data_IF_900910123259
#
_entry.id   IF_900910123259
#
_cell.length_a   1.000
_cell.length_b   1.000
_cell.length_c   1.000
_cell.angle_alpha   90.00
_cell.angle_beta   90.00
_cell.angle_gamma   90.00
#
_symmetry.space_group_name_H-M   'P 1'
#
loop_
_entity.id
_entity.type
_entity.pdbx_description
1 polymer ?
#
# COMPACT_ATOMS: atom_id res chain seq x y z
N UNK A 1 23.34 18.78 -5.23
CA UNK A 1 23.91 18.09 -5.48
C UNK A 1 24.82 16.64 -4.72
N UNK A 2 24.31 15.63 -5.24
CA UNK A 2 24.71 14.35 -4.99
C UNK A 2 25.77 13.97 -5.31
N UNK A 3 26.61 12.87 -4.24
CA UNK A 3 27.60 12.24 -4.57
C UNK A 3 27.97 11.26 -4.23
N UNK A 4 27.95 10.02 -4.91
CA UNK A 4 28.16 8.54 -4.32
C UNK A 4 29.69 8.47 -4.70
N UNK A 5 30.32 7.53 -4.07
CA UNK A 5 31.33 7.08 -3.98
C UNK A 5 31.65 6.08 -5.14
N UNK A 6 30.46 5.57 -5.31
CA UNK A 6 30.93 4.43 -6.62
C UNK A 6 29.21 4.79 -7.42
N UNK A 7 29.78 4.14 -9.06
CA UNK A 7 28.49 4.03 -9.96
C UNK A 7 27.28 3.51 -9.32
N UNK A 8 25.93 4.57 -9.28
CA UNK A 8 24.72 4.24 -8.69
C UNK A 8 23.54 4.21 -9.66
N UNK A 9 23.33 3.66 -11.12
CA UNK A 9 22.46 3.98 -11.40
C UNK A 9 21.03 3.94 -11.10
N UNK A 10 20.95 3.27 -10.15
CA UNK A 10 19.65 3.54 -9.29
C UNK A 10 19.03 4.66 -9.09
N UNK A 11 20.41 5.72 -8.84
CA UNK A 11 19.92 6.81 -7.70
C UNK A 11 18.73 7.35 -8.29
N UNK A 12 18.45 7.65 -9.48
CA UNK A 12 17.08 8.69 -9.58
C UNK A 12 15.65 7.81 -9.50
N UNK A 13 15.35 6.21 -9.48
CA UNK A 13 14.29 5.84 -8.92
C UNK A 13 14.51 5.42 -7.24
N UNK A 14 15.51 5.77 -6.53
CA UNK A 14 16.17 5.27 -5.10
C UNK A 14 15.57 6.34 -4.37
N UNK A 15 15.43 8.06 -5.38
CA UNK A 15 15.12 9.10 -4.79
C UNK A 15 13.97 9.57 -4.87
N UNK A 16 13.04 9.08 -5.76
CA UNK A 16 11.71 8.85 -5.94
C UNK A 16 10.93 7.56 -5.00
N UNK A 17 11.43 7.29 -4.20
CA UNK A 17 11.09 6.55 -2.75
C UNK A 17 10.35 7.69 -1.81
N UNK A 18 9.02 7.31 -1.10
CA UNK A 18 8.80 8.43 -0.52
C UNK A 18 9.75 8.78 0.84
N UNK A 19 10.11 7.61 1.61
CA UNK A 19 11.22 8.38 2.71
C UNK A 19 12.63 9.38 1.79
N UNK A 20 12.15 9.88 0.79
CA UNK A 20 13.15 10.94 -0.01
C UNK A 20 12.53 12.06 -0.05
N UNK A 21 11.14 12.49 0.33
CA UNK A 21 10.63 13.37 0.58
C UNK A 21 11.54 14.79 1.00
N UNK A 22 10.89 16.03 -0.01
CA UNK A 22 12.36 17.18 0.28
C UNK A 22 11.05 17.74 1.28
N UNK A 23 11.31 18.27 2.60
CA UNK A 23 10.69 19.06 3.62
C UNK A 23 11.64 20.41 4.13
N UNK A 24 11.31 21.32 4.74
CA UNK A 24 11.16 22.65 4.76
C UNK A 24 12.26 22.43 6.82
N UNK A 25 13.54 22.16 6.69
CA UNK A 25 14.16 21.80 7.62
C UNK A 25 14.61 23.43 8.42
N UNK A 26 14.20 24.21 8.13
CA UNK A 26 14.26 25.23 8.43
C UNK A 26 13.01 25.55 9.54
N UNK A 27 12.23 25.32 9.39
CA UNK A 27 11.12 25.28 10.64
C UNK A 27 11.26 24.52 11.26
N UNK A 28 11.50 22.75 11.26
CA UNK A 28 11.94 22.33 12.71
C UNK A 28 12.65 23.10 13.25
N UNK A 29 13.85 23.56 12.96
CA UNK A 29 15.02 24.39 13.94
C UNK A 29 13.87 25.61 14.37
N UNK A 30 13.24 26.12 14.00
CA UNK A 30 12.21 27.07 14.48
C UNK A 30 11.15 26.81 15.55
N UNK A 31 11.46 25.28 15.61
CA UNK A 31 10.63 24.46 16.57
C UNK A 31 9.32 24.02 16.29
N UNK A 32 8.96 24.12 15.10
CA UNK A 32 8.17 23.30 14.32
C UNK A 32 8.26 21.64 14.79
N UNK A 33 7.01 21.32 15.45
CA UNK A 33 7.13 19.82 15.88
C UNK A 33 6.26 18.60 14.26
N UNK A 34 6.54 18.43 13.94
CA UNK A 34 6.81 17.41 12.44
C UNK A 34 5.89 16.29 12.75
N UNK A 35 5.73 16.07 13.95
CA UNK A 35 4.31 14.57 14.67
C UNK A 35 3.59 15.13 14.96
N UNK A 36 3.47 17.03 15.19
CA UNK A 36 2.44 17.35 16.03
C UNK A 36 1.67 18.36 14.29
N UNK A 37 2.57 19.05 13.97
CA UNK A 37 2.04 20.54 12.97
C UNK A 37 2.29 19.36 11.96
N UNK A 38 2.48 18.51 11.36
CA UNK A 38 2.35 17.69 10.13
C UNK A 38 4.38 18.94 9.50
N UNK A 39 5.11 18.13 8.68
CA UNK A 39 5.95 18.89 7.47
C UNK A 39 6.02 20.06 7.28
N UNK A 40 6.65 20.92 6.46
CA UNK A 40 6.10 22.06 5.55
C UNK A 40 6.68 21.26 4.37
N UNK A 41 6.01 20.92 3.00
CA UNK A 41 7.16 20.28 2.03
C UNK A 41 6.46 21.05 1.31
N UNK A 42 7.26 20.79 -0.55
CA UNK A 42 6.74 21.20 -1.81
C UNK A 42 5.27 20.67 -2.41
N UNK A 43 4.58 20.54 -1.69
CA UNK A 43 3.63 19.45 -2.54
C UNK A 43 2.74 20.40 -2.61
N UNK A 44 1.47 19.93 -3.33
CA UNK A 44 0.32 20.71 -4.04
C UNK A 44 -0.67 21.43 -2.43
N UNK A 45 -0.65 20.79 -1.68
CA UNK A 45 -1.41 21.10 -0.07
C UNK A 45 -0.30 21.63 1.10
N UNK A 46 -0.88 22.17 1.69
CA UNK A 46 -0.39 22.81 3.32
C UNK A 46 -0.70 22.02 4.53
N UNK A 47 -0.06 21.44 5.11
CA UNK A 47 -0.58 20.80 6.54
C UNK A 47 -1.58 21.96 7.42
N UNK A 48 -2.50 22.44 7.89
CA UNK A 48 -3.14 23.10 8.29
C UNK A 48 -3.47 22.81 9.84
N UNK A 49 -3.99 21.50 10.05
CA UNK A 49 -3.99 20.61 11.27
C UNK A 49 -3.56 19.52 11.23
N UNK A 50 -2.98 18.92 12.00
CA UNK A 50 -2.79 17.34 12.06
C UNK A 50 -3.15 16.94 13.25
N UNK A 51 -3.51 15.74 13.48
CA UNK A 51 -4.03 14.97 15.15
C UNK A 51 -4.25 13.57 14.49
N UNK A 52 -4.15 12.69 15.52
CA UNK A 52 -4.44 11.37 15.34
C UNK A 52 -5.46 11.03 14.94
N UNK A 53 -6.66 11.90 14.36
CA UNK A 53 -7.76 11.20 14.15
C UNK A 53 -8.35 11.96 12.64
N UNK A 54 -7.54 13.23 12.15
CA UNK A 54 -7.49 13.50 10.79
C UNK A 54 -6.22 14.76 10.47
N UNK A 55 -6.24 14.82 9.66
CA UNK A 55 -5.52 15.94 8.66
C UNK A 55 -6.46 16.53 7.79
N UNK A 56 -6.15 18.12 8.03
CA UNK A 56 -6.56 18.96 7.08
C UNK A 56 -5.33 19.68 6.48
N UNK A 57 -5.85 20.06 5.38
CA UNK A 57 -5.20 20.34 4.03
C UNK A 57 -5.44 21.74 3.67
N UNK A 58 -5.05 22.79 3.36
CA UNK A 58 -4.91 23.77 2.33
C UNK A 58 -4.30 23.56 1.17
N UNK A 59 -4.88 24.21 -0.25
CA UNK A 59 -4.40 24.00 -1.43
C UNK A 59 -3.01 25.06 -0.90
N UNK A 60 -1.89 24.73 -1.98
CA UNK A 60 -0.59 25.30 -1.96
C UNK A 60 -0.46 26.52 -2.91
N UNK A 61 -0.71 27.71 -2.52
CA UNK A 61 -0.68 28.87 -3.46
C UNK A 61 0.72 28.90 -4.12
N UNK A 62 1.58 28.80 -4.15
CA UNK A 62 2.92 28.70 -4.52
C UNK A 62 3.02 27.03 -5.08
N UNK A 63 2.25 26.80 -5.11
CA UNK A 63 2.54 25.34 -5.98
C UNK A 63 3.21 25.40 -7.23
N UNK A 64 4.35 24.41 -7.19
CA UNK A 64 5.09 25.02 -8.85
C UNK A 64 4.70 24.17 -9.78
N UNK A 65 3.97 23.27 -9.87
CA UNK A 65 2.67 22.64 -10.86
C UNK A 65 1.55 22.86 -11.47
N UNK A 66 1.33 24.18 -11.17
CA UNK A 66 0.31 24.95 -11.86
C UNK A 66 -1.18 24.70 -10.43
N UNK A 67 -2.40 24.79 -11.21
CA UNK A 67 -3.46 25.07 -10.16
C UNK A 67 -3.73 23.82 -9.18
N UNK A 68 -4.02 24.30 -7.76
CA UNK A 68 -4.67 22.87 -7.29
C UNK A 68 -5.71 22.70 -7.40
N UNK A 69 -6.97 21.36 -7.60
CA UNK A 69 -8.12 21.38 -8.12
C UNK A 69 -8.96 21.72 -6.61
N UNK A 70 -8.30 21.39 -5.49
CA UNK A 70 -9.19 21.48 -3.96
C UNK A 70 -9.08 22.74 -3.42
N UNK A 71 -9.98 23.46 -3.19
CA UNK A 71 -9.10 24.67 -1.57
C UNK A 71 -8.22 24.24 -0.70
N UNK A 72 -9.58 23.19 -0.03
CA UNK A 72 -9.36 22.33 0.84
C UNK A 72 -9.76 21.13 0.87
N UNK A 73 -8.73 20.07 1.59
CA UNK A 73 -8.96 18.56 1.85
C UNK A 73 -9.04 18.10 3.31
N UNK A 74 -9.49 17.51 3.51
CA UNK A 74 -9.74 16.72 4.86
C UNK A 74 -9.36 14.93 4.79
N UNK A 75 -8.55 14.68 5.64
CA UNK A 75 -8.27 13.16 5.73
C UNK A 75 -8.87 12.64 7.00
N UNK A 76 -9.48 11.87 7.47
CA UNK A 76 -10.46 11.25 8.12
C UNK A 76 -9.50 9.75 8.24
N UNK A 77 -8.57 9.83 9.59
CA UNK A 77 -8.23 8.42 9.75
C UNK A 77 -9.41 7.05 10.47
N UNK A 78 -10.20 6.43 9.30
CA UNK A 78 -10.89 5.59 9.13
C UNK A 78 -10.46 4.39 9.27
N UNK A 79 -10.04 3.33 10.35
CA UNK A 79 -9.32 2.35 10.13
C UNK A 79 -10.02 1.15 10.05
N UNK A 80 -10.89 1.12 10.74
CA UNK A 80 -11.89 -0.22 9.83
C UNK A 80 -12.35 -0.06 8.69
N UNK A 81 -12.25 -1.25 8.17
CA UNK A 81 -13.04 -0.93 6.37
C UNK A 81 -14.56 -1.04 6.45
N UNK A 82 -15.27 -1.42 6.88
CA UNK A 82 -16.29 -1.16 6.79
C UNK A 82 -16.73 -0.10 7.10
N UNK A 83 -16.53 0.35 8.37
CA UNK A 83 -16.98 2.25 8.60
C UNK A 83 -16.29 2.97 7.39
N UNK A 84 -15.53 2.63 7.08
CA UNK A 84 -14.60 3.44 5.58
C UNK A 84 -15.92 3.44 4.54
N UNK A 85 -16.09 2.05 4.29
CA UNK A 85 -17.08 2.08 2.93
C UNK A 85 -18.87 2.76 3.60
N UNK A 86 -18.56 2.52 4.67
CA UNK A 86 -20.23 3.10 5.02
C UNK A 86 -20.20 4.28 4.82
N UNK A 87 -19.19 5.25 5.40
CA UNK A 87 -18.83 6.62 5.11
C UNK A 87 -18.65 6.96 3.98
N UNK A 88 -18.14 6.01 3.08
CA UNK A 88 -18.42 6.67 1.25
C UNK A 88 -19.77 6.43 0.80
N UNK A 89 -20.69 5.12 1.31
CA UNK A 89 -21.64 5.48 0.65
C UNK A 89 -22.92 6.11 1.54
N UNK A 90 -22.42 7.23 2.39
CA UNK A 90 -23.06 8.15 3.04
C UNK A 90 -22.52 9.24 2.52
N UNK A 91 -21.56 9.74 1.96
CA UNK A 91 -21.53 10.91 1.26
C UNK A 91 -20.47 11.68 2.58
N UNK A 92 -20.29 10.74 4.02
CA UNK A 92 -19.28 11.45 4.67
C UNK A 92 -17.95 11.77 4.26
N UNK A 93 -17.59 11.47 3.36
CA UNK A 93 -15.93 11.28 2.49
C UNK A 93 -16.52 10.97 1.19
N UNK A 94 -15.63 11.77 0.18
CA UNK A 94 -15.83 12.03 -1.16
C UNK A 94 -15.12 10.67 -1.87
N UNK A 95 -13.67 10.38 -1.25
CA UNK A 95 -12.68 9.43 -1.76
C UNK A 95 -12.45 7.91 -0.49
N UNK A 96 -12.66 6.84 -0.52
CA UNK A 96 -12.10 5.98 -0.27
C UNK A 96 -10.64 5.22 -0.68
N UNK A 97 -9.72 4.84 -0.03
CA UNK A 97 -8.46 4.37 -0.31
C UNK A 97 -8.80 2.71 0.92
N UNK A 98 -8.04 1.87 0.16
CA UNK A 98 -8.00 0.23 0.62
C UNK A 98 -8.80 0.09 0.99
N UNK A 99 -10.20 -0.08 0.37
CA UNK A 99 -11.05 -1.17 0.06
C UNK A 99 -10.93 -2.94 0.36
N UNK A 100 -11.98 -2.60 1.41
CA UNK A 100 -11.26 -4.43 1.60
C UNK A 100 -12.30 -5.23 0.53
N UNK A 101 -11.34 -6.60 0.08
CA UNK A 101 -12.70 -7.69 -0.74
C UNK A 101 -13.69 -7.72 -0.06
N UNK A 102 -13.96 -7.33 1.06
CA UNK A 102 -15.54 -7.68 1.63
C UNK A 102 -16.70 -7.12 1.07
N UNK A 103 -16.05 -5.26 0.69
CA UNK A 103 -16.61 -4.18 0.87
C UNK A 103 -16.75 -3.91 -0.95
N UNK A 104 -15.67 -4.45 -1.57
CA UNK A 104 -15.32 -4.59 -2.98
C UNK A 104 -16.79 -4.57 -3.96
N UNK A 105 -17.41 -5.20 -4.04
CA UNK A 105 -18.63 -5.28 -4.77
C UNK A 105 -19.80 -4.24 -4.34
N UNK A 106 -20.04 -3.42 -3.31
CA UNK A 106 -20.37 -2.60 -2.96
C UNK A 106 -20.53 -1.50 -4.03
N UNK A 107 -18.87 -1.09 -4.57
CA UNK A 107 -18.51 0.09 -5.43
C UNK A 107 -18.56 -0.62 -6.93
N UNK A 108 -18.26 -1.82 -7.45
CA UNK A 108 -18.32 -2.05 -8.65
C UNK A 108 -19.45 -2.33 -9.42
N UNK A 109 -20.31 -2.81 -8.50
CA UNK A 109 -21.25 -3.36 -8.98
C UNK A 109 -22.78 -2.18 -9.17
N UNK A 110 -22.10 -1.17 -8.84
CA UNK A 110 -23.00 0.08 -9.34
C UNK A 110 -22.13 1.43 -10.28
N UNK A 111 -23.00 2.07 -10.82
CA UNK A 111 -22.52 3.10 -11.90
C UNK A 111 -22.07 4.54 -10.73
N UNK A 112 -22.36 4.64 -9.98
CA UNK A 112 -22.31 5.52 -8.90
C UNK A 112 -20.98 6.09 -8.18
N UNK A 113 -20.06 4.86 -8.62
CA UNK A 113 -18.61 4.96 -7.92
C UNK A 113 -17.60 4.84 -8.97
N UNK A 114 -16.19 5.68 -9.02
CA UNK A 114 -15.38 4.90 -9.88
C UNK A 114 -14.69 4.47 -9.03
N UNK A 115 -14.09 3.00 -9.85
CA UNK A 115 -13.21 2.24 -8.68
C UNK A 115 -11.93 1.95 -9.54
N UNK A 116 -11.05 2.74 -8.99
CA UNK A 116 -9.76 2.67 -9.67
C UNK A 116 -9.11 1.41 -9.04
N UNK A 117 -8.17 0.49 -9.83
CA UNK A 117 -7.27 -0.90 -9.12
C UNK A 117 -5.61 -0.37 -9.86
N UNK A 118 -4.84 -0.75 -8.81
CA UNK A 118 -3.42 -0.37 -9.18
C UNK A 118 -2.68 -1.66 -8.28
N UNK A 119 -1.92 -2.54 -9.93
CA UNK A 119 -1.10 -3.11 -9.48
C UNK A 119 0.01 -2.58 -8.38
N UNK A 120 0.30 -3.42 -7.16
CA UNK A 120 1.34 -2.78 -6.04
C UNK A 120 2.52 -3.68 -6.37
N UNK A 121 3.90 -3.06 -5.39
CA UNK A 121 4.73 -3.87 -4.86
C UNK A 121 4.56 -4.83 -3.92
N UNK A 122 3.60 -5.27 -3.45
CA UNK A 122 2.86 -5.71 -1.74
C UNK A 122 2.59 -7.24 -2.10
N UNK A 123 3.88 -7.50 -1.30
CA UNK A 123 3.62 -9.10 -0.79
C UNK A 123 2.91 -9.38 0.15
N UNK A 124 2.11 -10.41 0.23
CA UNK A 124 1.56 -11.19 1.61
C UNK A 124 2.40 -12.53 1.39
N UNK A 125 2.81 -12.56 2.56
CA UNK A 125 3.44 -13.78 2.74
C UNK A 125 2.99 -14.14 4.33
N UNK A 126 3.51 -15.78 4.46
CA UNK A 126 3.58 -16.07 5.54
C UNK A 126 4.90 -16.82 6.11
N UNK A 127 5.59 -15.97 6.99
CA UNK A 127 7.16 -16.32 7.60
C UNK A 127 7.23 -17.76 8.41
N UNK A 128 7.28 -18.85 8.22
CA UNK A 128 7.51 -19.73 8.82
C UNK A 128 9.14 -20.00 10.04
N UNK A 129 8.75 -19.64 11.36
CA UNK A 129 9.82 -20.03 12.37
C UNK A 129 11.22 -21.36 11.86
N UNK A 130 12.30 -21.38 11.98
CA UNK A 130 12.75 -22.60 11.81
C UNK A 130 13.27 -22.91 13.17
N UNK A 131 12.48 -23.08 14.24
CA UNK A 131 12.25 -23.54 15.22
C UNK A 131 11.22 -24.62 15.68
N UNK A 132 11.08 -25.26 16.90
CA UNK A 132 10.49 -26.48 17.73
C UNK A 132 9.97 -27.56 16.41
N UNK A 133 9.09 -27.98 16.24
CA UNK A 133 8.56 -28.46 15.20
C UNK A 133 8.64 -28.18 13.89
N UNK A 134 8.93 -26.61 13.52
CA UNK A 134 9.06 -25.92 12.25
C UNK A 134 10.29 -26.22 11.48
N UNK A 135 11.43 -26.53 12.87
CA UNK A 135 12.41 -27.19 12.17
C UNK A 135 12.80 -27.97 11.04
N UNK A 136 12.11 -28.93 11.14
CA UNK A 136 11.57 -30.20 9.63
C UNK A 136 11.46 -29.49 8.53
N UNK A 137 11.88 -29.32 7.17
CA UNK A 137 11.75 -28.75 6.12
C UNK A 137 10.46 -29.66 5.47
N UNK A 138 10.52 -30.27 5.94
CA UNK A 138 9.41 -31.69 5.00
C UNK A 138 7.89 -30.84 5.91
N UNK A 139 7.96 -31.13 6.98
CA UNK A 139 6.58 -30.04 8.11
C UNK A 139 6.55 -28.72 7.00
N UNK A 140 7.56 -27.78 6.61
CA UNK A 140 7.50 -26.75 6.55
C UNK A 140 6.65 -26.77 4.93
N UNK A 141 7.47 -27.59 4.30
CA UNK A 141 6.83 -28.17 2.94
C UNK A 141 5.29 -28.70 2.39
N UNK A 142 5.08 -29.51 3.58
CA UNK A 142 3.30 -29.99 3.75
C UNK A 142 2.86 -28.56 4.17
N UNK A 143 2.94 -27.94 4.67
CA UNK A 143 1.96 -26.62 5.21
C UNK A 143 2.00 -25.71 3.69
N UNK A 144 3.04 -25.45 3.32
CA UNK A 144 2.99 -25.05 2.35
C UNK A 144 2.03 -25.45 0.76
N UNK A 145 1.81 -26.86 0.29
CA UNK A 145 1.52 -27.24 0.17
C UNK A 145 -0.28 -27.72 0.28
N UNK A 146 -0.76 -27.60 1.86
CA UNK A 146 -2.05 -27.57 2.03
C UNK A 146 -2.86 -26.16 2.21
N UNK A 147 -2.34 -25.47 1.09
CA UNK A 147 -2.84 -23.67 0.88
C UNK A 147 -2.96 -23.77 -0.64
N UNK A 148 -4.41 -23.71 -0.63
CA UNK A 148 -4.66 -23.58 -2.21
C UNK A 148 -4.95 -22.45 -2.30
N UNK A 149 -3.36 -21.71 -2.71
CA UNK A 149 -3.74 -20.11 -3.19
C UNK A 149 -4.30 -19.48 -3.94
N UNK A 150 -4.49 -19.96 -4.84
CA UNK A 150 -5.67 -19.86 -6.03
C UNK A 150 -7.37 -20.00 -5.82
N UNK A 151 -7.52 -21.04 -5.00
CA UNK A 151 -8.59 -20.35 -4.24
C UNK A 151 -8.66 -19.87 -3.36
N UNK A 152 -7.78 -19.40 -2.41
CA UNK A 152 -7.91 -18.49 -1.16
C UNK A 152 -8.12 -16.79 -2.14
N UNK A 153 -7.13 -16.55 -3.22
CA UNK A 153 -7.42 -15.55 -4.11
C UNK A 153 -8.51 -15.19 -4.65
N UNK A 154 -8.93 -16.07 -5.56
CA UNK A 154 -10.56 -16.25 -5.94
C UNK A 154 -11.90 -15.62 -4.93
N UNK A 155 -11.77 -16.93 -4.30
CA UNK A 155 -13.31 -17.19 -3.38
C UNK A 155 -13.08 -16.09 -2.00
N UNK A 156 -11.82 -16.23 -1.63
CA UNK A 156 -12.26 -14.72 -0.22
C UNK A 156 -11.83 -13.99 -0.32
N UNK A 157 -10.60 -13.67 -1.50
CA UNK A 157 -10.09 -12.17 -1.79
C UNK A 157 -10.90 -11.61 -2.70
N UNK A 158 -11.54 -12.62 -3.68
CA UNK A 158 -12.47 -11.40 -4.65
C UNK A 158 -11.67 -11.00 -5.78
N UNK A 159 -10.22 -12.14 -6.26
CA UNK A 159 -9.85 -11.67 -7.24
C UNK A 159 -8.82 -10.17 -6.80
N UNK A 160 -9.08 -9.31 -5.81
CA UNK A 160 -8.31 -8.66 -5.47
C UNK A 160 -6.82 -9.05 -5.12
N UNK A 161 -6.21 -10.09 -5.27
CA UNK A 161 -4.92 -10.42 -5.17
C UNK A 161 -4.50 -11.09 -5.92
N UNK A 162 -3.33 -11.30 -6.32
CA UNK A 162 -2.89 -12.83 -7.18
C UNK A 162 -1.69 -13.78 -6.31
N UNK A 163 -2.30 -15.05 -6.69
CA UNK A 163 -1.87 -16.22 -6.51
C UNK A 163 -0.18 -15.90 -6.15
N UNK A 164 0.77 -15.73 -5.09
CA UNK A 164 1.89 -15.46 -5.39
C UNK A 164 2.75 -17.10 -5.51
N UNK A 165 3.74 -16.83 -6.80
CA UNK A 165 4.68 -18.19 -7.46
C UNK A 165 6.05 -17.80 -6.50
N UNK A 166 6.05 -16.88 -6.00
CA UNK A 166 7.61 -16.92 -5.14
C UNK A 166 7.65 -15.08 -4.94
N UNK A 167 8.56 -14.30 -3.97
CA UNK A 167 8.43 -13.35 -3.01
C UNK A 167 8.73 -12.00 -3.97
N UNK A 168 8.05 -12.30 -5.19
CA UNK A 168 8.36 -10.96 -6.19
C UNK A 168 6.67 -10.70 -6.75
N UNK A 169 6.17 -9.32 -6.57
CA UNK A 169 5.16 -9.16 -7.72
C UNK A 169 4.60 -9.47 -8.78
N UNK A 170 3.86 -9.89 -9.40
CA UNK A 170 3.66 -10.13 -10.88
C UNK A 170 3.78 -8.58 -11.28
N UNK A 171 3.56 -7.38 -10.81
CA UNK A 171 4.11 -6.38 -11.26
C UNK A 171 5.59 -5.83 -11.82
N UNK A 172 6.19 -6.46 -11.00
CA UNK A 172 7.68 -6.91 -11.08
C UNK A 172 8.22 -7.11 -12.89
N UNK A 173 8.92 -6.34 -13.57
CA UNK A 173 8.90 -7.18 -15.09
C UNK A 173 10.28 -7.71 -15.06
N UNK A 174 10.22 -8.55 -13.70
CA UNK A 174 11.44 -9.55 -13.44
C UNK A 174 11.10 -10.86 -13.93
N UNK A 175 10.72 -11.34 -14.84
CA UNK A 175 10.89 -12.71 -15.02
C UNK A 175 9.90 -13.36 -14.44
N UNK A 176 8.68 -13.03 -13.80
CA UNK A 176 7.89 -13.50 -12.92
C UNK A 176 6.78 -14.26 -13.61
N UNK A 177 6.34 -13.88 -15.22
CA UNK A 177 5.60 -15.07 -16.48
C UNK A 177 6.16 -16.42 -16.22
N UNK A 178 7.90 -16.40 -16.31
CA UNK A 178 8.82 -17.61 -16.23
C UNK A 178 8.80 -18.43 -15.39
N UNK A 179 8.74 -17.57 -13.73
CA UNK A 179 8.52 -18.72 -12.94
C UNK A 179 7.40 -19.60 -12.83
N UNK A 180 8.41 -20.93 -12.44
CA UNK A 180 7.46 -22.04 -12.08
C UNK A 180 7.01 -21.84 -10.46
N UNK A 181 5.42 -22.07 -10.75
CA UNK A 181 5.27 -22.50 -9.17
C UNK A 181 6.19 -24.30 -8.22
N UNK A 182 7.20 -23.93 -7.44
CA UNK A 182 7.97 -24.53 -6.77
C UNK A 182 6.84 -25.46 -5.72
N UNK A 183 5.77 -24.77 -5.04
CA UNK A 183 5.58 -25.64 -4.18
C UNK A 183 3.71 -24.90 -4.44
N UNK A 184 3.33 -25.92 -5.64
CA UNK A 184 1.66 -25.72 -6.17
C UNK A 184 1.23 -26.59 -4.56
N UNK A 185 -0.43 -26.16 -4.82
CA UNK A 185 -0.89 -26.65 -3.48
C UNK A 185 -1.18 -28.72 -4.21
N UNK A 186 -1.39 -29.35 -3.05
CA UNK A 186 -1.03 -30.66 -3.52
C UNK A 186 -1.34 -31.29 -1.84
N UNK A 187 -2.70 -31.57 -1.51
CA UNK A 187 -3.63 -32.40 -0.29
C UNK A 187 -2.73 -33.26 0.07
N UNK A 188 -2.32 -34.16 -0.83
CA UNK A 188 -1.75 -35.67 -0.58
C UNK A 188 -0.08 -35.35 0.03
N UNK A 189 0.32 -34.24 -0.18
CA UNK A 189 2.11 -34.00 0.97
C UNK A 189 1.48 -33.89 1.79
N UNK A 190 -0.09 -33.54 2.44
CA UNK A 190 -0.46 -32.99 4.05
C UNK A 190 -0.67 -34.43 4.54
N UNK A 191 -0.28 -35.58 4.22
CA UNK A 191 -0.97 -36.29 5.06
C UNK A 191 0.08 -37.38 5.42
#
# INVERSE_FOLDING_TARGET
TIQTDKAYPNLPGSLGDPLFVIVDVQSEREGRNFSADGPIGTGPYVVTSFTKERAELAANENYWDGDVPFKRVEVPAINDANTRAMALQSGDIDMAINIGPGEYSLFTDTKDYTVTEASSLRDVMARMSQKGELKDPNLRAALIAGIDRDSYAKNLLKDTFIAGKAPLPPSLDYGFKQLKDTNPYDPNKVK
#
